data_IF_619881029408
#
_entry.id   IF_619881029408
#
_cell.length_a   1.000
_cell.length_b   1.000
_cell.length_c   1.000
_cell.angle_alpha   90.00
_cell.angle_beta   90.00
_cell.angle_gamma   90.00
#
_symmetry.space_group_name_H-M   'P 1'
#
loop_
_entity.id
_entity.type
_entity.pdbx_description
1 polymer ?
#
# COMPACT_ATOMS: atom_id res chain seq x y z
N UNK A 1 5.91 3.61 -23.41
CA UNK A 1 5.46 4.02 -21.74
C UNK A 1 5.71 5.02 -21.07
N UNK A 2 5.37 6.16 -20.82
CA UNK A 2 5.97 7.42 -20.22
C UNK A 2 5.09 7.62 -18.99
N UNK A 3 6.27 7.65 -18.21
CA UNK A 3 5.95 7.89 -16.74
C UNK A 3 4.81 9.20 -16.39
N UNK A 4 4.72 9.64 -17.31
CA UNK A 4 3.66 11.05 -17.20
C UNK A 4 2.72 10.74 -17.33
N UNK A 5 2.56 9.41 -18.19
CA UNK A 5 0.67 8.54 -18.41
C UNK A 5 0.20 8.81 -17.08
N UNK A 6 0.72 8.20 -16.12
CA UNK A 6 0.80 7.10 -14.78
C UNK A 6 0.07 8.02 -13.73
N UNK A 7 1.33 9.62 -13.63
CA UNK A 7 1.43 10.30 -12.50
C UNK A 7 -0.12 11.10 -11.85
N UNK A 8 -0.95 11.35 -13.00
CA UNK A 8 -2.23 11.64 -12.28
C UNK A 8 -3.07 10.06 -12.38
N UNK A 9 -2.75 9.25 -12.22
CA UNK A 9 -3.25 8.23 -12.01
C UNK A 9 -3.19 7.04 -10.78
N UNK A 10 -2.07 6.86 -10.11
CA UNK A 10 -0.81 6.43 -9.83
C UNK A 10 0.16 7.14 -8.51
N UNK A 11 -0.07 7.01 -7.42
CA UNK A 11 0.91 7.84 -6.58
C UNK A 11 2.12 7.86 -6.89
N UNK A 12 3.20 8.51 -6.92
CA UNK A 12 4.37 8.67 -7.45
C UNK A 12 5.47 7.85 -6.41
N UNK A 13 5.11 7.65 -5.05
CA UNK A 13 5.95 6.54 -4.55
C UNK A 13 5.64 5.29 -5.03
N UNK A 14 4.54 4.78 -5.67
CA UNK A 14 4.43 3.32 -6.09
C UNK A 14 4.81 3.11 -6.94
N UNK A 15 5.27 4.42 -8.29
CA UNK A 15 5.74 4.48 -9.53
C UNK A 15 7.30 4.16 -9.01
N UNK A 16 7.67 5.02 -8.12
CA UNK A 16 9.31 5.33 -7.28
C UNK A 16 9.24 3.27 -6.85
N UNK A 17 9.07 3.06 -6.38
CA UNK A 17 9.08 1.93 -5.66
C UNK A 17 8.87 0.42 -6.66
N UNK A 18 7.89 0.52 -7.80
CA UNK A 18 7.75 -0.85 -9.04
C UNK A 18 9.55 -0.34 -9.38
N UNK A 19 10.10 1.02 -10.04
CA UNK A 19 11.24 1.11 -10.60
C UNK A 19 12.49 0.72 -9.81
N UNK A 20 12.27 1.24 -8.47
CA UNK A 20 13.71 0.52 -7.78
C UNK A 20 13.36 -1.03 -7.24
N UNK A 21 12.45 -1.71 -7.68
CA UNK A 21 12.83 -3.41 -7.65
C UNK A 21 12.82 -3.95 -8.58
N UNK A 22 13.53 -3.73 -9.32
CA UNK A 22 14.33 -3.86 -10.42
C UNK A 22 16.01 -2.97 -10.58
N UNK A 23 16.75 -4.26 -10.62
CA UNK A 23 18.67 -3.05 -10.88
C UNK A 23 18.10 -2.74 -12.56
N UNK A 24 18.74 -1.51 -12.04
CA UNK A 24 19.12 -0.35 -13.24
C UNK A 24 19.49 -1.11 -14.74
N UNK A 25 20.25 -1.99 -14.35
CA UNK A 25 20.84 -3.10 -15.70
C UNK A 25 20.28 -4.06 -16.20
N UNK A 26 19.28 -4.08 -15.39
CA UNK A 26 18.25 -5.46 -15.66
C UNK A 26 16.64 -4.76 -16.20
N UNK A 27 16.24 -5.38 -17.27
CA UNK A 27 14.67 -5.01 -18.02
C UNK A 27 14.01 -5.39 -16.72
N UNK A 28 12.94 -4.37 -16.63
CA UNK A 28 11.67 -4.01 -15.82
C UNK A 28 11.02 -4.36 -16.55
N UNK A 29 10.02 -5.84 -15.74
CA UNK A 29 8.54 -5.97 -16.56
C UNK A 29 7.91 -5.12 -15.58
N UNK A 30 7.16 -3.63 -16.51
CA UNK A 30 6.21 -3.31 -15.74
C UNK A 30 4.67 -3.74 -16.33
N UNK A 31 4.00 -4.33 -15.53
CA UNK A 31 2.49 -4.51 -15.39
C UNK A 31 2.04 -4.18 -14.23
N UNK A 32 0.24 -4.37 -14.21
CA UNK A 32 -0.35 -3.89 -13.09
C UNK A 32 -0.01 -4.52 -11.95
N UNK A 33 0.30 -5.86 -12.01
CA UNK A 33 0.53 -6.72 -10.95
C UNK A 33 1.89 -6.30 -9.93
N UNK A 34 2.87 -5.65 -10.97
CA UNK A 34 3.68 -5.09 -10.31
C UNK A 34 3.42 -3.76 -9.47
N UNK A 35 2.51 -2.90 -10.12
CA UNK A 35 2.25 -1.57 -9.47
C UNK A 35 0.97 -1.87 -8.35
N UNK A 36 0.29 -3.34 -8.44
CA UNK A 36 -0.27 -3.29 -7.41
C UNK A 36 0.30 -4.46 -6.28
N UNK A 37 1.75 -4.91 -6.31
CA UNK A 37 2.36 -5.61 -5.21
C UNK A 37 2.83 -4.37 -4.59
N UNK A 38 3.87 -3.13 -5.42
CA UNK A 38 3.88 -1.93 -4.66
C UNK A 38 3.17 -1.40 -3.69
N UNK A 39 1.45 -1.01 -4.13
CA UNK A 39 0.99 -0.56 -3.54
C UNK A 39 0.49 -1.33 -2.27
N UNK A 40 0.38 -2.38 -2.21
CA UNK A 40 0.24 -3.23 -1.10
C UNK A 40 1.33 -3.07 -0.50
N UNK A 41 2.72 -3.36 -1.01
CA UNK A 41 3.62 -2.98 0.19
C UNK A 41 3.89 -1.51 0.36
N UNK A 42 3.39 -0.57 0.16
CA UNK A 42 3.20 0.69 1.01
C UNK A 42 1.96 0.77 1.55
N UNK A 43 0.76 0.49 1.96
CA UNK A 43 -0.39 0.02 2.43
C UNK A 43 0.37 -0.49 3.95
N UNK A 44 1.59 -1.78 3.90
CA UNK A 44 1.53 -2.14 4.63
C UNK A 44 2.84 -1.57 5.65
N UNK A 45 3.80 -0.60 4.69
CA UNK A 45 4.89 0.26 5.58
C UNK A 45 3.73 1.34 6.31
N UNK A 46 2.77 2.02 6.03
CA UNK A 46 2.39 2.98 6.05
C UNK A 46 1.05 2.62 7.54
N UNK A 47 1.26 1.48 7.78
CA UNK A 47 0.78 0.64 8.95
C UNK A 47 1.71 1.05 10.70
N UNK A 48 2.85 1.15 10.29
CA UNK A 48 3.84 1.41 11.35
C UNK A 48 3.96 2.92 10.93
N UNK A 49 3.65 3.60 10.83
CA UNK A 49 3.79 5.13 10.42
C UNK A 49 3.09 6.06 11.62
N UNK A 50 4.42 6.57 12.33
CA UNK A 50 3.86 7.23 13.40
C UNK A 50 4.16 8.84 13.36
N UNK A 51 3.14 9.35 14.33
CA UNK A 51 3.59 11.16 13.90
C UNK A 51 4.65 11.82 14.72
N UNK A 52 5.02 10.92 15.78
CA UNK A 52 6.01 11.32 16.79
C UNK A 52 7.75 10.75 16.39
N UNK A 53 7.56 10.45 14.80
CA UNK A 53 8.96 10.08 14.32
C UNK A 53 9.69 10.94 14.64
N UNK A 54 11.31 10.15 14.78
CA UNK A 54 12.42 11.01 14.72
C UNK A 54 12.83 10.54 13.61
N UNK A 55 13.84 11.65 12.80
CA UNK A 55 15.21 11.72 11.91
C UNK A 55 15.87 10.88 12.40
N UNK A 56 16.65 9.45 12.53
CA UNK A 56 17.80 8.68 12.46
C UNK A 56 19.01 9.11 11.72
N UNK A 57 19.88 8.74 11.42
CA UNK A 57 21.41 8.31 10.72
C UNK A 57 20.99 6.79 10.60
N UNK A 58 20.89 6.43 9.26
CA UNK A 58 21.20 5.13 8.64
C UNK A 58 22.36 4.85 8.67
N UNK A 59 22.70 3.38 9.84
CA UNK A 59 23.59 2.76 9.72
C UNK A 59 24.32 2.91 7.70
N UNK A 60 25.54 2.28 7.94
CA UNK A 60 25.88 1.82 6.57
C UNK A 60 25.80 0.63 6.21
N UNK A 61 25.96 -0.14 6.75
CA UNK A 61 24.96 -1.75 6.21
C UNK A 61 23.89 -1.82 6.04
N UNK A 62 23.03 -0.59 6.02
CA UNK A 62 21.47 -0.74 5.72
C UNK A 62 21.99 -0.05 4.01
N UNK A 63 22.87 0.93 4.11
CA UNK A 63 23.34 1.67 2.57
C UNK A 63 24.22 1.06 1.79
N UNK A 64 24.98 0.13 2.43
CA UNK A 64 25.89 -1.12 1.55
C UNK A 64 25.27 -1.41 0.57
N UNK A 65 23.84 -1.87 -0.04
CA UNK A 65 23.78 -2.01 -1.53
C UNK A 65 23.86 -0.81 -2.35
N UNK A 66 23.66 0.22 -1.97
CA UNK A 66 23.78 1.80 -2.78
C UNK A 66 24.84 2.03 -2.87
N UNK A 67 25.97 1.83 -2.12
CA UNK A 67 27.30 1.94 -2.79
C UNK A 67 27.85 1.02 -3.69
N UNK A 68 27.09 -0.08 -3.69
CA UNK A 68 27.58 -1.04 -4.37
C UNK A 68 26.75 -1.70 -5.36
N UNK A 69 27.06 -0.78 -6.59
CA UNK A 69 26.59 -0.15 -7.77
C UNK A 69 24.62 0.02 -8.20
N UNK A 70 24.47 0.89 -7.27
CA UNK A 70 22.85 1.66 -6.85
C UNK A 70 22.21 0.30 -6.85
N UNK A 71 22.45 -1.03 -6.23
CA UNK A 71 21.57 -2.11 -5.89
C UNK A 71 20.61 -1.94 -4.98
N UNK A 72 19.37 -0.99 -5.70
CA UNK A 72 18.00 -0.90 -5.10
C UNK A 72 17.08 -1.77 -4.34
N UNK A 73 17.18 -3.30 -5.53
CA UNK A 73 16.51 -4.40 -4.98
C UNK A 73 17.02 -4.63 -3.82
N UNK A 74 18.50 -4.71 -3.35
CA UNK A 74 19.34 -5.09 -2.60
C UNK A 74 18.64 -3.87 -1.26
N UNK A 75 18.84 -2.85 -1.32
CA UNK A 75 18.42 -1.56 -0.46
C UNK A 75 16.82 -1.97 0.10
N UNK A 76 15.72 -2.44 -0.85
CA UNK A 76 14.57 -2.69 -0.51
C UNK A 76 14.53 -3.86 0.43
N UNK A 77 14.87 -5.06 0.03
CA UNK A 77 15.28 -6.14 0.73
C UNK A 77 15.60 -5.95 1.94
N UNK A 78 16.97 -4.37 3.02
CA UNK A 78 17.12 -4.33 4.24
C UNK A 78 16.17 -3.45 4.45
N UNK A 79 14.93 -2.54 3.82
CA UNK A 79 13.75 -2.31 4.25
C UNK A 79 12.42 -3.08 4.77
N UNK A 80 12.13 -3.95 4.00
CA UNK A 80 11.84 -5.20 4.21
C UNK A 80 11.82 -6.12 5.71
N UNK A 81 13.34 -6.02 6.25
CA UNK A 81 13.76 -6.57 7.50
C UNK A 81 13.76 -5.58 8.69
N UNK A 82 13.70 -4.24 8.01
CA UNK A 82 13.16 -2.96 8.98
C UNK A 82 12.10 -3.07 9.70
N UNK A 83 10.81 -3.91 8.28
CA UNK A 83 9.81 -3.29 8.41
C UNK A 83 9.38 -4.44 9.36
N UNK A 84 9.99 -5.84 9.34
CA UNK A 84 9.50 -6.96 10.18
C UNK A 84 9.78 -6.46 11.92
N UNK A 85 11.21 -5.81 11.94
CA UNK A 85 11.14 -5.28 13.44
C UNK A 85 9.66 -4.28 13.58
N UNK A 86 9.53 -2.98 12.84
CA UNK A 86 8.87 -2.22 12.84
C UNK A 86 7.41 -2.49 13.09
N UNK A 87 7.21 -3.80 12.69
CA UNK A 87 5.74 -4.14 12.96
C UNK A 87 6.10 -4.56 14.51
N UNK A 88 7.06 -5.09 15.55
CA UNK A 88 7.09 -5.62 16.48
C UNK A 88 7.63 -4.29 17.35
N UNK A 89 7.50 -3.22 17.19
CA UNK A 89 7.35 -1.96 17.93
C UNK A 89 9.20 -1.07 18.14
N UNK A 90 10.22 -2.41 17.53
CA UNK A 90 11.72 -1.98 17.16
C UNK A 90 11.98 -1.24 16.05
N UNK A 91 12.73 -0.20 16.19
CA UNK A 91 13.27 0.50 14.97
C UNK A 91 12.69 1.33 13.90
N UNK A 92 10.61 1.72 14.51
CA UNK A 92 10.33 2.41 14.03
C UNK A 92 10.58 3.42 12.74
N UNK A 93 11.31 4.17 14.11
CA UNK A 93 12.18 5.18 13.31
C UNK A 93 13.61 5.26 12.21
N UNK A 94 14.12 4.35 12.24
CA UNK A 94 15.03 3.71 11.28
C UNK A 94 14.65 3.15 10.21
N UNK A 95 13.48 2.47 10.49
CA UNK A 95 12.76 2.51 9.35
C UNK A 95 12.25 3.28 8.11
N UNK A 96 11.84 4.04 8.92
CA UNK A 96 11.01 5.27 8.31
C UNK A 96 12.07 6.31 8.14
N UNK A 97 13.24 6.69 8.61
CA UNK A 97 13.99 7.31 7.96
C UNK A 97 14.82 6.49 6.34
N UNK A 98 14.88 5.48 6.59
CA UNK A 98 15.42 4.47 5.72
C UNK A 98 14.74 4.42 4.52
N UNK A 99 13.19 4.47 4.39
CA UNK A 99 12.25 4.66 3.60
C UNK A 99 11.97 6.05 2.38
N UNK A 100 12.16 7.21 3.99
CA UNK A 100 12.07 8.54 3.29
C UNK A 100 13.64 8.97 2.75
N UNK A 101 14.55 8.65 3.06
CA UNK A 101 15.69 8.54 2.38
C UNK A 101 15.82 8.20 0.81
N UNK A 102 15.14 7.05 0.41
CA UNK A 102 14.94 6.84 -1.25
C UNK A 102 13.46 7.10 -1.67
N UNK A 103 12.94 8.35 -0.95
CA UNK A 103 12.05 9.17 -1.19
C UNK A 103 10.31 8.61 -0.96
N UNK A 104 10.68 7.64 -0.63
CA UNK A 104 9.58 6.96 0.42
C UNK A 104 8.52 7.36 0.86
N UNK A 105 7.54 7.08 1.14
CA UNK A 105 6.96 7.25 2.79
C UNK A 105 6.63 8.84 3.35
N UNK A 106 7.04 9.92 1.99
CA UNK A 106 7.22 11.31 2.66
C UNK A 106 6.04 12.03 3.10
N UNK A 107 4.92 11.14 2.64
CA UNK A 107 3.51 11.57 2.64
C UNK A 107 2.96 11.60 4.10
N UNK A 108 2.11 11.86 4.61
CA UNK A 108 1.14 11.49 6.11
C UNK A 108 0.50 10.53 6.09
N UNK A 109 0.04 9.77 6.94
CA UNK A 109 -1.14 8.82 6.56
C UNK A 109 -2.24 9.48 6.15
N UNK A 110 -2.48 10.59 6.94
CA UNK A 110 -3.54 11.32 6.26
C UNK A 110 -4.06 11.53 4.76
N UNK A 111 -2.32 11.64 4.23
CA UNK A 111 -2.52 12.07 2.41
C UNK A 111 -2.64 10.46 1.59
N UNK A 112 -1.63 9.61 2.45
CA UNK A 112 -2.15 8.23 2.02
C UNK A 112 -3.42 7.56 1.51
N UNK A 113 -3.83 7.73 2.87
CA UNK A 113 -5.19 7.83 3.02
C UNK A 113 -6.29 7.98 1.93
N UNK A 114 -5.93 9.75 1.65
CA UNK A 114 -7.21 10.39 0.82
C UNK A 114 -6.76 9.80 -0.70
N UNK A 115 -5.31 9.43 -0.97
CA UNK A 115 -4.73 9.35 -2.30
C UNK A 115 -5.88 7.88 -2.56
N UNK A 116 -5.55 6.65 -1.42
CA UNK A 116 -6.64 5.52 -1.90
C UNK A 116 -7.99 6.01 -1.99
N UNK A 117 -8.60 6.66 -1.23
CA UNK A 117 -10.19 7.26 -1.46
C UNK A 117 -10.53 8.08 -2.41
N UNK A 118 -9.58 8.98 -3.18
CA UNK A 118 -9.63 9.31 -4.39
C UNK A 118 -9.31 8.07 -5.75
N UNK A 119 -9.04 7.27 -5.71
CA UNK A 119 -8.49 6.05 -6.21
C UNK A 119 -10.35 4.85 -6.27
N UNK A 120 -11.11 5.16 -5.50
CA UNK A 120 -12.24 4.88 -5.22
C UNK A 120 -13.21 5.10 -6.30
N UNK A 121 -13.88 4.81 -7.09
CA UNK A 121 -15.01 5.06 -7.83
C UNK A 121 -16.22 5.21 -7.38
N UNK A 122 -16.42 4.69 -6.07
CA UNK A 122 -17.38 4.83 -5.17
C UNK A 122 -17.53 5.76 -4.05
N UNK A 123 -18.69 6.38 -3.48
CA UNK A 123 -19.01 7.19 -2.45
C UNK A 123 -18.78 6.66 -1.26
N UNK A 124 -18.43 6.66 -0.04
CA UNK A 124 -18.67 5.99 1.34
C UNK A 124 -20.03 5.74 1.69
N UNK A 125 -20.94 7.04 1.18
CA UNK A 125 -22.37 6.45 1.21
C UNK A 125 -22.98 5.28 0.44
N UNK A 126 -22.93 5.32 -0.57
CA UNK A 126 -22.79 4.29 -1.56
C UNK A 126 -22.46 2.95 -1.17
N UNK A 127 -20.76 2.78 -0.59
CA UNK A 127 -20.69 1.57 -0.08
C UNK A 127 -21.53 1.28 1.01
N UNK A 128 -22.14 2.06 2.20
CA UNK A 128 -22.87 2.09 3.36
C UNK A 128 -23.83 1.41 2.83
N UNK A 129 -24.34 1.98 1.68
CA UNK A 129 -26.12 1.07 1.82
C UNK A 129 -25.60 -0.29 1.18
N UNK A 130 -24.81 -0.40 -0.15
CA UNK A 130 -24.15 -1.57 -0.73
C UNK A 130 -24.29 -3.05 0.46
N UNK A 131 -23.76 -2.27 1.51
CA UNK A 131 -23.08 -3.24 2.92
C UNK A 131 -24.78 -3.56 3.32
N UNK A 132 -25.60 -2.32 3.86
CA UNK A 132 -26.76 -2.96 4.13
C UNK A 132 -27.92 -4.03 3.30
N UNK A 133 -27.31 -3.61 1.81
CA UNK A 133 -27.94 -4.90 1.08
C UNK A 133 -28.01 -5.92 0.90
N UNK A 134 -26.28 -6.17 1.67
CA UNK A 134 -25.60 -7.01 1.64
C UNK A 134 -26.08 -8.26 2.88
N UNK A 135 -26.19 -7.40 3.85
CA UNK A 135 -26.69 -7.67 4.97
C UNK A 135 -27.91 -8.45 4.88
N UNK A 136 -28.84 -7.74 4.13
CA UNK A 136 -30.52 -8.16 4.07
C UNK A 136 -30.63 -9.59 2.95
N UNK A 137 -29.42 -9.38 2.27
CA UNK A 137 -29.52 -10.72 1.02
C UNK A 137 -28.88 -12.04 2.04
N UNK A 138 -27.88 -11.43 2.66
CA UNK A 138 -27.71 -12.94 4.32
C UNK A 138 -28.45 -13.07 4.99
N UNK A 139 -29.81 -12.29 5.58
CA UNK A 139 -30.81 -12.49 6.45
C UNK A 139 -31.44 -13.17 5.82
N UNK A 140 -31.97 -13.08 4.30
CA UNK A 140 -32.92 -13.61 3.36
C UNK A 140 -32.23 -15.21 2.94
N UNK A 141 -31.33 -15.66 3.32
CA UNK A 141 -30.80 -16.41 3.05
C UNK A 141 -29.84 -16.71 1.30
N UNK A 142 -30.03 -15.41 0.51
CA UNK A 142 -29.72 -14.85 -0.77
C UNK A 142 -27.82 -14.99 -1.00
N UNK A 143 -27.36 -15.75 -0.54
CA UNK A 143 -25.62 -16.07 -1.08
C UNK A 143 -25.33 -15.15 -2.18
N UNK A 144 -26.04 -15.91 -3.12
CA UNK A 144 -25.49 -14.73 -4.44
C UNK A 144 -25.82 -13.80 -4.59
N UNK A 145 -26.41 -13.35 -4.04
CA UNK A 145 -26.92 -11.89 -3.91
C UNK A 145 -25.85 -11.25 -3.04
N UNK A 146 -25.65 -11.47 -1.91
CA UNK A 146 -24.49 -11.21 -1.52
C UNK A 146 -23.05 -11.28 -1.76
N UNK A 147 -22.76 -12.59 -2.77
CA UNK A 147 -21.59 -12.67 -3.17
C UNK A 147 -21.46 -11.32 -3.97
N UNK A 148 -22.44 -11.84 -5.01
CA UNK A 148 -22.75 -10.26 -6.37
C UNK A 148 -22.11 -8.97 -5.90
N UNK A 149 -22.90 -8.77 -4.69
CA UNK A 149 -22.26 -7.22 -4.14
C UNK A 149 -21.00 -6.86 -3.27
N UNK A 150 -20.21 -8.22 -2.82
CA UNK A 150 -18.84 -8.21 -2.81
C UNK A 150 -18.29 -8.08 -3.49
N UNK A 151 -18.30 -9.01 -4.93
CA UNK A 151 -17.40 -8.86 -5.87
C UNK A 151 -17.74 -7.58 -6.81
N UNK A 152 -18.91 -6.80 -7.01
CA UNK A 152 -19.04 -5.10 -7.01
C UNK A 152 -18.61 -4.83 -6.08
N UNK A 153 -18.31 -4.30 -5.43
CA UNK A 153 -17.54 -3.62 -4.20
C UNK A 153 -16.08 -3.89 -4.67
N UNK A 154 -15.61 -5.16 -4.56
CA UNK A 154 -14.45 -5.78 -4.76
C UNK A 154 -13.90 -4.91 -6.31
N UNK A 155 -14.31 -4.95 -7.06
CA UNK A 155 -14.05 -4.30 -8.36
C UNK A 155 -14.10 -2.87 -8.34
N UNK A 156 -14.70 -2.48 -7.43
CA UNK A 156 -14.49 -0.97 -7.13
C UNK A 156 -13.88 -0.13 -6.31
N UNK A 157 -12.85 -1.03 -5.50
CA UNK A 157 -11.93 -0.73 -5.44
C UNK A 157 -11.90 -1.01 -3.42
N UNK A 158 -12.98 -1.55 -3.15
CA UNK A 158 -13.70 -1.68 -1.78
C UNK A 158 -13.52 -3.18 -0.96
N UNK A 159 -12.70 -3.80 -0.11
CA UNK A 159 -12.12 -4.85 0.24
C UNK A 159 -13.04 -4.58 1.84
N UNK A 160 -14.01 -5.68 1.37
CA UNK A 160 -15.19 -6.22 3.02
C UNK A 160 -14.25 -7.73 3.76
N UNK A 161 -14.00 -7.11 5.16
CA UNK A 161 -14.09 -8.31 6.10
C UNK A 161 -14.66 -8.52 6.94
N UNK A 162 -15.74 -9.52 7.14
CA UNK A 162 -16.64 -10.26 8.62
C UNK A 162 -16.10 -10.55 9.37
N UNK A 163 -16.15 -9.60 10.68
CA UNK A 163 -15.57 -10.30 12.16
C UNK A 163 -16.17 -9.97 13.22
N UNK A 164 -16.35 -10.96 14.19
CA UNK A 164 -17.59 -10.83 14.97
C UNK A 164 -18.71 -10.18 14.87
N UNK A 165 -19.24 -11.10 13.45
CA UNK A 165 -20.82 -10.51 13.22
C UNK A 165 -20.87 -9.45 12.47
N UNK A 166 -20.09 -8.38 12.81
CA UNK A 166 -20.02 -7.02 11.70
C UNK A 166 -18.98 -7.01 10.26
N UNK A 167 -19.95 -6.36 9.56
CA UNK A 167 -19.08 -6.20 8.11
C UNK A 167 -18.04 -5.21 8.69
N UNK A 168 -17.14 -5.03 8.61
CA UNK A 168 -16.00 -4.04 8.17
C UNK A 168 -15.77 -3.91 6.88
N UNK A 169 -14.89 -2.86 6.03
CA UNK A 169 -14.38 -2.56 5.04
C UNK A 169 -13.00 -1.54 4.77
N UNK A 170 -12.73 -1.70 3.55
CA UNK A 170 -11.25 -0.75 3.72
C UNK A 170 -11.47 -0.36 2.25
N UNK A 171 -10.39 0.23 1.75
CA UNK A 171 -10.18 0.51 0.11
C UNK A 171 -8.64 -0.46 -0.11
N UNK A 172 -9.13 -0.59 -1.12
CA UNK A 172 -8.08 -1.87 -1.47
C UNK A 172 -6.52 -1.26 -1.75
#
# INVERSE_FOLDING_TARGET
LKIKDFRNKISGQIIRLALMSTHYKQPLDWNDKLLSDCENTLDKWYRVYSSDLKSVKIPDEILKPLYEDLNTPGFIANLHHLFEKATKGESVDLFISACQFIGLMNESVKQWNEYKKNKVSISESKITDMLKLREKARENKNYKEADRIRDELLDKGVLIEDKDGKTLWKFK
#
